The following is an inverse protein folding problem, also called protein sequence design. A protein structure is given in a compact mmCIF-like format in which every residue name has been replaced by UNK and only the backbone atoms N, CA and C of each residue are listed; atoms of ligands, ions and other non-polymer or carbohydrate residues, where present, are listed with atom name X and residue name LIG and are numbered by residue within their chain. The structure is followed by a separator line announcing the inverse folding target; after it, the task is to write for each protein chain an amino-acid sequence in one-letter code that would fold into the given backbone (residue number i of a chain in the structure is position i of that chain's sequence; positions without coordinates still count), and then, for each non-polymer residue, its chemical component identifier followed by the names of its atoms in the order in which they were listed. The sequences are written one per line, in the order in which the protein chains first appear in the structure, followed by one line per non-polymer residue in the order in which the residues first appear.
data_IF_028821685925
#
_entry.id   IF_028821685925
#
_cell.length_a   1.000
_cell.length_b   1.000
_cell.length_c   1.000
_cell.angle_alpha   90.00
_cell.angle_beta   90.00
_cell.angle_gamma   90.00
#
_symmetry.space_group_name_H-M   'P 1'
#
loop_
_entity.id
_entity.type
_entity.pdbx_description
1 polymer ?
#
# COMPACT_ATOMS: atom_id res chain seq x y z
N UNK A 1 -9.94 -21.12 26.66
CA UNK A 1 -9.54 -20.91 25.43
C UNK A 1 -9.95 -22.04 24.32
N UNK A 2 -11.57 -21.74 24.26
CA UNK A 2 -12.39 -22.18 22.99
C UNK A 2 -12.44 -20.99 21.91
N UNK A 3 -12.85 -19.68 22.17
CA UNK A 3 -13.12 -18.78 21.24
C UNK A 3 -11.71 -18.32 20.33
N UNK A 4 -10.56 -18.47 20.79
CA UNK A 4 -9.26 -18.47 20.05
C UNK A 4 -9.10 -18.78 18.65
N UNK A 5 -9.51 -20.11 19.18
CA UNK A 5 -9.61 -21.68 17.51
C UNK A 5 -10.79 -20.97 16.98
N UNK A 6 -11.64 -21.00 17.50
CA UNK A 6 -13.06 -21.23 16.30
C UNK A 6 -12.66 -19.62 15.66
N UNK A 7 -12.31 -18.26 16.26
CA UNK A 7 -11.88 -17.11 15.70
C UNK A 7 -10.66 -17.27 14.17
N UNK A 8 -9.54 -17.85 14.56
CA UNK A 8 -8.65 -18.10 14.11
C UNK A 8 -9.00 -19.05 12.28
N UNK A 9 -9.84 -20.36 12.95
CA UNK A 9 -10.20 -20.55 11.75
C UNK A 9 -11.25 -20.01 10.70
N UNK A 10 -12.08 -18.45 11.09
CA UNK A 10 -12.83 -18.20 10.21
C UNK A 10 -12.35 -17.07 9.19
N UNK A 11 -10.91 -16.55 10.17
CA UNK A 11 -10.34 -15.79 9.49
C UNK A 11 -9.50 -16.52 8.56
N UNK A 12 -9.21 -17.90 8.24
CA UNK A 12 -8.10 -18.31 7.71
C UNK A 12 -9.06 -18.96 6.46
N UNK A 13 -10.50 -19.30 6.55
CA UNK A 13 -11.38 -19.44 5.55
C UNK A 13 -11.70 -18.33 4.96
N UNK A 14 -11.64 -17.33 5.62
CA UNK A 14 -12.16 -16.20 4.66
C UNK A 14 -11.01 -15.24 4.07
N UNK A 15 -9.70 -15.73 4.27
CA UNK A 15 -8.42 -15.11 3.45
C UNK A 15 -8.49 -16.75 2.23
N UNK A 16 -8.52 -17.49 2.45
CA UNK A 16 -8.61 -18.10 1.31
C UNK A 16 -9.73 -18.42 0.46
N UNK A 17 -10.51 -17.85 0.93
CA UNK A 17 -11.74 -17.50 0.24
C UNK A 17 -12.15 -16.42 -1.10
N UNK A 18 -11.21 -15.46 -0.80
CA UNK A 18 -10.75 -14.54 -1.63
C UNK A 18 -11.83 -13.30 -1.29
N UNK A 19 -12.94 -13.28 -0.34
CA UNK A 19 -14.27 -12.73 -0.24
C UNK A 19 -13.91 -11.58 0.42
N UNK A 20 -14.47 -10.26 0.01
CA UNK A 20 -14.64 -9.23 0.91
C UNK A 20 -15.72 -9.33 2.29
N UNK A 21 -15.01 -8.92 3.59
CA UNK A 21 -15.15 -8.98 4.69
C UNK A 21 -16.55 -9.09 4.64
N UNK A 22 -17.12 -8.33 4.21
CA UNK A 22 -18.86 -8.24 4.45
C UNK A 22 -19.69 -9.24 3.54
N UNK A 23 -18.97 -9.96 2.59
CA UNK A 23 -19.53 -11.05 1.75
C UNK A 23 -19.07 -11.97 2.90
N UNK A 24 -18.35 -12.20 2.84
CA UNK A 24 -17.88 -13.48 4.27
C UNK A 24 -18.59 -13.44 5.51
N UNK A 25 -19.48 -12.07 5.73
CA UNK A 25 -20.09 -12.35 6.75
C UNK A 25 -21.62 -12.79 7.03
N UNK A 26 -21.75 -12.14 5.29
CA UNK A 26 -22.89 -12.58 5.27
C UNK A 26 -23.25 -14.25 5.32
N UNK A 27 -22.23 -14.30 4.20
CA UNK A 27 -22.69 -15.74 3.76
C UNK A 27 -22.31 -16.93 5.06
N UNK A 28 -21.64 -16.28 6.13
CA UNK A 28 -21.57 -17.07 7.57
C UNK A 28 -22.30 -17.00 8.43
N UNK A 29 -23.38 -15.31 8.43
CA UNK A 29 -24.37 -15.53 9.33
C UNK A 29 -23.14 -14.94 10.66
N UNK A 30 -22.22 -14.19 10.30
CA UNK A 30 -21.37 -13.16 11.09
C UNK A 30 -21.97 -11.93 11.03
N UNK A 31 -21.49 -11.48 12.52
CA UNK A 31 -21.83 -9.95 13.01
C UNK A 31 -20.55 -9.22 12.34
N UNK A 32 -20.74 -8.40 11.41
CA UNK A 32 -19.73 -7.96 10.87
C UNK A 32 -18.69 -6.59 11.72
N UNK A 33 -19.15 -6.29 12.48
CA UNK A 33 -18.57 -5.63 13.92
C UNK A 33 -17.45 -6.40 14.99
N UNK A 34 -18.28 -7.45 14.99
CA UNK A 34 -17.71 -8.76 15.81
C UNK A 34 -16.57 -9.20 15.08
N UNK A 35 -16.59 -9.79 13.93
CA UNK A 35 -15.73 -10.05 12.78
C UNK A 35 -14.89 -9.05 12.61
N UNK A 36 -14.30 -7.37 12.52
CA UNK A 36 -13.97 -6.31 12.67
C UNK A 36 -12.66 -6.51 13.81
N UNK A 37 -13.44 -6.62 15.01
CA UNK A 37 -12.80 -6.95 16.13
C UNK A 37 -11.80 -8.04 16.73
N UNK A 38 -12.21 -9.29 16.30
CA UNK A 38 -11.73 -10.59 15.79
C UNK A 38 -10.09 -10.03 14.48
N UNK A 39 -10.60 -9.37 13.84
CA UNK A 39 -9.91 -9.51 12.69
C UNK A 39 -8.36 -8.65 13.28
N UNK A 40 -8.70 -7.27 14.36
CA UNK A 40 -8.12 -6.40 14.85
C UNK A 40 -6.92 -7.19 15.63
N UNK A 41 -7.62 -8.17 16.74
CA UNK A 41 -6.81 -8.87 17.70
C UNK A 41 -5.69 -9.58 16.72
N UNK A 42 -6.54 -10.43 15.96
CA UNK A 42 -5.39 -11.70 15.06
C UNK A 42 -4.45 -10.59 14.81
N UNK A 43 -4.58 -9.38 14.11
CA UNK A 43 -3.48 -8.60 13.57
C UNK A 43 -2.35 -8.09 14.40
N UNK A 44 -2.65 -7.85 15.56
CA UNK A 44 -1.88 -8.15 16.54
C UNK A 44 -1.37 -9.11 17.45
N UNK A 45 -2.07 -10.01 17.56
CA UNK A 45 -1.46 -11.47 18.30
C UNK A 45 -0.11 -11.97 16.74
N UNK A 46 -0.67 -11.56 16.05
CA UNK A 46 0.40 -11.81 14.52
C UNK A 46 1.80 -10.68 14.08
N UNK A 47 1.31 -9.46 14.77
CA UNK A 47 2.57 -8.43 14.77
C UNK A 47 3.45 -8.62 15.93
N UNK A 48 2.97 -9.02 17.19
CA UNK A 48 3.66 -9.42 18.09
C UNK A 48 4.40 -11.00 18.32
N UNK A 49 4.14 -11.80 17.55
CA UNK A 49 4.76 -12.76 17.27
C UNK A 49 5.65 -13.17 15.78
N UNK A 50 5.52 -11.81 14.89
CA UNK A 50 6.27 -12.04 13.88
C UNK A 50 7.65 -11.12 14.37
N UNK A 51 8.48 -11.64 13.93
CA UNK A 51 9.79 -10.65 14.26
C UNK A 51 9.98 -9.74 13.02
N UNK A 52 9.60 -8.53 13.31
CA UNK A 52 10.15 -7.68 12.32
C UNK A 52 11.06 -7.54 11.26
N UNK A 53 10.99 -8.02 10.25
CA UNK A 53 12.10 -9.17 9.68
C UNK A 53 12.07 -7.35 8.45
N UNK A 54 13.40 -6.97 8.59
CA UNK A 54 14.14 -6.12 7.22
C UNK A 54 13.86 -6.60 6.13
N UNK A 55 13.46 -6.38 5.54
CA UNK A 55 13.40 -6.79 3.77
C UNK A 55 14.41 -5.48 3.12
N UNK A 56 15.44 -6.34 2.57
CA UNK A 56 16.47 -5.50 1.73
C UNK A 56 15.98 -5.19 1.11
N UNK A 57 15.67 -3.53 0.49
CA UNK A 57 15.21 -2.83 -0.24
C UNK A 57 17.17 -2.36 -1.33
N UNK A 58 17.08 -3.23 -2.53
CA UNK A 58 17.94 -3.12 -3.13
C UNK A 58 17.57 -1.94 -3.84
N UNK A 59 18.40 -0.63 -3.65
CA UNK A 59 18.17 0.36 -4.38
C UNK A 59 18.97 0.58 -5.51
N UNK A 60 18.04 0.46 -6.90
CA UNK A 60 18.59 0.15 -8.12
C UNK A 60 19.07 1.75 -8.17
N UNK A 61 20.63 1.85 -8.42
CA UNK A 61 21.18 3.38 -9.12
C UNK A 61 20.87 3.56 -10.17
N UNK A 62 19.22 4.43 -10.36
CA UNK A 62 19.00 4.72 -11.58
C UNK A 62 20.03 5.40 -12.18
N UNK A 63 20.71 5.27 -13.59
CA UNK A 63 21.75 5.62 -14.12
C UNK A 63 20.93 7.00 -14.99
N UNK A 64 21.03 8.08 -13.70
CA UNK A 64 19.98 8.96 -14.16
C UNK A 64 20.59 9.98 -15.25
N UNK A 65 20.46 9.72 -16.62
CA UNK A 65 20.95 10.67 -17.72
C UNK A 65 21.52 11.61 -17.26
N UNK A 66 22.75 12.39 -17.19
CA UNK A 66 23.12 13.04 -16.63
C UNK A 66 23.02 14.31 -16.85
N UNK A 67 21.61 14.52 -17.60
CA UNK A 67 21.04 15.66 -18.58
C UNK A 67 19.80 15.75 -18.77
N UNK A 68 18.99 15.20 -17.01
CA UNK A 68 17.76 15.86 -16.90
C UNK A 68 17.06 16.85 -15.85
N UNK A 69 16.26 17.48 -15.79
CA UNK A 69 15.63 18.35 -15.14
C UNK A 69 14.62 18.21 -14.45
N UNK A 70 14.49 17.70 -13.14
CA UNK A 70 13.20 17.50 -12.67
C UNK A 70 12.53 18.85 -11.94
N UNK A 71 11.64 19.11 -12.30
CA UNK A 71 10.60 20.34 -11.87
C UNK A 71 9.53 19.61 -10.71
N UNK A 72 9.23 20.30 -9.60
CA UNK A 72 8.50 19.49 -8.48
C UNK A 72 7.58 20.90 -8.44
N UNK A 73 6.74 20.55 -8.79
CA UNK A 73 5.02 21.34 -8.50
C UNK A 73 4.07 21.31 -7.00
N UNK A 74 3.47 22.08 -6.87
CA UNK A 74 3.03 22.35 -5.49
C UNK A 74 2.08 21.11 -4.90
N UNK A 75 1.80 19.91 -5.84
CA UNK A 75 0.80 19.24 -5.81
C UNK A 75 1.73 17.57 -5.95
N UNK A 76 2.10 17.96 -5.41
CA UNK A 76 3.36 16.46 -5.64
C UNK A 76 3.76 15.52 -6.60
N UNK A 77 3.48 16.83 -7.93
CA UNK A 77 4.25 16.31 -9.29
C UNK A 77 5.43 16.85 -9.70
N UNK A 78 6.30 15.66 -9.83
CA UNK A 78 7.40 15.74 -10.58
C UNK A 78 7.33 15.75 -12.24
N UNK A 79 8.07 16.82 -12.53
CA UNK A 79 8.23 16.38 -14.33
C UNK A 79 9.34 15.85 -14.55
N UNK A 80 9.73 15.24 -14.88
CA UNK A 80 11.41 14.95 -15.70
C UNK A 80 11.09 15.67 -16.91
N UNK A 81 12.19 16.77 -17.38
CA UNK A 81 12.55 17.06 -18.51
C UNK A 81 14.05 16.94 -19.09
N UNK A 82 14.18 16.46 -20.11
CA UNK A 82 15.67 16.47 -20.46
C UNK A 82 16.54 17.95 -20.63
N UNK A 83 17.74 18.31 -20.56
CA UNK A 83 18.41 19.44 -20.01
C UNK A 83 19.08 19.87 -21.45
N UNK A 84 18.55 19.01 -22.46
CA UNK A 84 18.41 19.82 -23.59
C UNK A 84 17.67 21.01 -24.80
N UNK A 85 16.28 20.97 -23.77
CA UNK A 85 15.02 21.49 -23.72
C UNK A 85 15.57 23.25 -23.84
N UNK A 86 15.01 23.39 -25.08
CA UNK A 86 14.71 25.15 -25.19
C UNK A 86 14.19 26.22 -23.91
N UNK A 87 15.01 27.14 -23.36
CA UNK A 87 14.45 27.61 -22.82
C UNK A 87 13.33 28.66 -22.79
N UNK A 88 12.56 28.65 -24.05
CA UNK A 88 11.22 29.50 -24.02
C UNK A 88 10.46 28.73 -24.09
N UNK A 89 10.68 27.09 -24.76
CA UNK A 89 9.83 25.74 -24.53
C UNK A 89 9.11 25.81 -23.16
N UNK A 90 10.13 25.74 -21.93
CA UNK A 90 10.54 25.55 -20.56
C UNK A 90 9.67 26.97 -20.25
N UNK A 91 9.41 28.31 -20.44
CA UNK A 91 8.94 29.60 -20.25
C UNK A 91 7.67 29.06 -20.75
N UNK A 92 6.78 28.65 -21.53
CA UNK A 92 5.46 28.62 -22.24
C UNK A 92 4.95 27.21 -21.15
N UNK A 93 5.75 26.29 -21.20
CA UNK A 93 4.86 25.18 -20.06
C UNK A 93 4.63 25.62 -18.54
N UNK A 94 5.55 26.36 -18.17
CA UNK A 94 5.79 27.49 -16.66
C UNK A 94 4.49 27.92 -16.42
N UNK A 95 4.23 28.75 -17.84
CA UNK A 95 2.91 29.35 -17.92
C UNK A 95 1.48 28.89 -17.73
N UNK A 96 1.15 26.91 -17.93
CA UNK A 96 0.33 26.61 -18.38
C UNK A 96 0.07 25.63 -16.77
N UNK A 97 1.18 25.62 -15.76
CA UNK A 97 0.78 24.83 -14.69
C UNK A 97 0.65 25.53 -13.80
#
# INVERSE_FOLDING_TARGET
MKLQQHLRKHIEIWQSSGMSQAAYCRKQGLNAKTFCNWLRVYRHDCLDNKPATLVPVTIKPESSPMNSLKLRGSSCHVLEIPADVSPQWLVELLRCL
#
